data_IF_192332288040
#
_entry.id   IF_192332288040
#
_cell.length_a   1.000
_cell.length_b   1.000
_cell.length_c   1.000
_cell.angle_alpha   90.00
_cell.angle_beta   90.00
_cell.angle_gamma   90.00
#
_symmetry.space_group_name_H-M   'P 1'
#
loop_
_entity.id
_entity.type
_entity.pdbx_description
1 polymer ?
#
# COMPACT_ATOMS: atom_id res chain seq x y z
N UNK A 1 2.24 -32.66 -17.11
CA UNK A 1 0.90 -31.52 -17.40
C UNK A 1 -0.12 -31.56 -16.38
N UNK A 2 0.00 -30.64 -15.46
CA UNK A 2 -1.55 -30.43 -14.54
C UNK A 2 -2.50 -29.47 -15.03
N UNK A 3 -3.47 -30.04 -14.86
CA UNK A 3 -4.65 -29.64 -15.67
C UNK A 3 -4.86 -27.92 -14.77
N UNK A 4 -5.02 -27.41 -15.81
CA UNK A 4 -5.41 -25.70 -15.42
C UNK A 4 -6.57 -25.59 -14.87
N UNK A 5 -8.07 -26.33 -15.07
CA UNK A 5 -9.02 -26.43 -15.47
C UNK A 5 -10.44 -26.47 -13.68
N UNK A 6 -9.79 -25.54 -12.61
CA UNK A 6 -10.76 -25.35 -11.63
C UNK A 6 -10.36 -24.16 -11.48
N UNK A 7 -11.22 -22.97 -11.81
CA UNK A 7 -11.43 -21.74 -11.51
C UNK A 7 -12.93 -21.78 -11.11
N UNK A 8 -13.07 -22.04 -9.58
CA UNK A 8 -14.46 -21.37 -9.41
C UNK A 8 -15.17 -20.92 -9.88
N UNK A 9 -16.39 -20.95 -9.99
CA UNK A 9 -17.58 -20.38 -10.73
C UNK A 9 -18.21 -19.00 -10.28
N UNK A 10 -18.02 -18.63 -8.81
CA UNK A 10 -18.55 -17.52 -8.01
C UNK A 10 -17.64 -16.23 -7.97
N UNK A 11 -16.50 -16.35 -9.24
CA UNK A 11 -15.85 -14.76 -9.20
C UNK A 11 -16.83 -14.07 -10.30
N UNK A 12 -17.74 -13.90 -10.44
CA UNK A 12 -18.02 -13.56 -12.28
C UNK A 12 -18.67 -11.54 -12.35
N UNK A 13 -17.73 -11.06 -10.98
CA UNK A 13 -17.92 -9.65 -11.50
C UNK A 13 -16.79 -9.16 -11.62
N UNK A 14 -15.80 -9.50 -10.84
CA UNK A 14 -14.39 -9.59 -11.39
C UNK A 14 -13.41 -9.73 -12.52
N UNK A 15 -13.89 -10.76 -13.13
CA UNK A 15 -13.40 -11.15 -14.46
C UNK A 15 -13.74 -10.61 -15.19
N UNK A 16 -15.12 -10.01 -15.31
CA UNK A 16 -15.28 -8.64 -16.23
C UNK A 16 -14.25 -7.19 -16.22
N UNK A 17 -14.16 -7.04 -15.41
CA UNK A 17 -13.13 -5.65 -14.83
C UNK A 17 -11.69 -6.34 -15.28
N UNK A 18 -11.05 -7.21 -15.09
CA UNK A 18 -9.82 -8.02 -15.49
C UNK A 18 -9.46 -7.55 -16.92
N UNK A 19 -10.59 -7.89 -17.84
CA UNK A 19 -11.20 -7.97 -19.26
C UNK A 19 -10.70 -6.72 -19.95
N UNK A 20 -11.19 -5.44 -19.23
CA UNK A 20 -11.25 -4.37 -19.67
C UNK A 20 -9.47 -3.42 -19.35
N UNK A 21 -9.13 -3.32 -18.12
CA UNK A 21 -8.43 -2.71 -17.98
C UNK A 21 -6.98 -3.15 -18.80
N UNK A 22 -6.61 -1.84 -19.32
CA UNK A 22 -5.14 -1.92 -20.17
C UNK A 22 -3.60 -1.90 -19.25
N UNK A 23 -3.96 -1.35 -17.90
CA UNK A 23 -2.44 -1.28 -17.34
C UNK A 23 -3.05 -0.89 -15.75
N UNK A 24 -1.77 -1.75 -14.77
CA UNK A 24 -2.18 -2.02 -13.54
C UNK A 24 -1.13 -1.64 -12.47
N UNK A 25 -1.01 -0.38 -12.05
CA UNK A 25 -0.30 0.41 -11.40
C UNK A 25 -0.14 -0.05 -9.94
N UNK A 26 1.27 -0.55 -9.28
CA UNK A 26 1.55 -1.27 -8.19
C UNK A 26 2.42 -0.69 -7.61
N UNK A 27 2.28 0.89 -6.63
CA UNK A 27 3.47 1.72 -6.54
C UNK A 27 4.36 0.89 -5.14
N UNK A 28 5.18 1.16 -4.31
CA UNK A 28 5.65 0.75 -3.78
C UNK A 28 5.12 1.56 -1.94
N UNK A 29 4.21 1.22 -1.66
CA UNK A 29 3.30 1.83 -0.71
C UNK A 29 2.52 1.10 -0.04
N UNK A 30 2.01 1.30 1.56
CA UNK A 30 0.83 1.25 2.15
C UNK A 30 -0.03 1.91 2.57
N UNK A 31 -1.47 2.00 3.02
CA UNK A 31 -2.38 2.51 3.29
C UNK A 31 -1.94 3.98 4.16
N UNK A 32 -0.90 4.03 5.14
CA UNK A 32 -0.52 4.90 5.99
C UNK A 32 0.89 5.95 5.41
N UNK A 33 0.82 5.92 4.10
CA UNK A 33 2.26 6.31 3.42
C UNK A 33 3.56 6.52 4.10
N UNK A 34 3.74 5.22 4.33
CA UNK A 34 5.13 4.94 5.73
C UNK A 34 5.85 4.70 4.16
N UNK A 35 7.28 5.13 4.93
CA UNK A 35 8.40 5.25 4.33
C UNK A 35 8.84 3.72 3.79
N UNK A 36 8.81 3.28 4.92
CA UNK A 36 9.54 1.55 4.83
C UNK A 36 8.14 1.01 5.01
N UNK A 37 7.43 -0.15 4.27
CA UNK A 37 6.53 -0.67 3.83
C UNK A 37 7.19 -2.10 4.55
N UNK A 38 6.10 -2.80 5.30
CA UNK A 38 6.13 -3.99 5.87
C UNK A 38 5.92 -5.18 5.03
N UNK A 39 6.42 -6.58 5.19
CA UNK A 39 6.67 -7.60 4.27
C UNK A 39 4.56 -7.61 3.64
N UNK A 40 3.53 -7.59 4.16
CA UNK A 40 2.75 -7.91 3.90
C UNK A 40 1.89 -6.78 3.23
N UNK A 41 2.69 -6.05 2.59
CA UNK A 41 2.42 -4.73 1.70
C UNK A 41 3.49 -4.45 0.45
N UNK A 42 4.19 -5.75 0.47
CA UNK A 42 5.51 -5.82 -0.38
C UNK A 42 4.94 -6.18 -1.94
N UNK A 43 3.58 -5.75 -1.81
CA UNK A 43 3.03 -6.52 -3.64
C UNK A 43 3.90 -6.60 -4.89
N UNK A 44 5.15 -5.22 -4.93
CA UNK A 44 5.85 -5.21 -5.83
C UNK A 44 6.76 -6.04 -6.11
N UNK A 45 7.36 -6.20 -4.79
CA UNK A 45 8.76 -7.24 -4.30
C UNK A 45 7.63 -9.07 -4.85
N UNK A 46 6.81 -8.87 -4.31
CA UNK A 46 6.13 -10.41 -4.51
C UNK A 46 6.09 -10.48 -5.96
N UNK A 47 5.55 -9.63 -7.07
CA UNK A 47 5.24 -10.09 -8.34
C UNK A 47 6.67 -9.78 -8.78
N UNK A 48 7.74 -8.78 -8.85
CA UNK A 48 8.84 -8.86 -9.64
C UNK A 48 10.39 -9.45 -9.03
N UNK A 49 10.10 -9.84 -7.82
CA UNK A 49 11.20 -10.46 -7.19
C UNK A 49 12.24 -9.31 -6.67
N UNK A 50 11.97 -7.82 -6.79
CA UNK A 50 12.95 -7.00 -6.73
C UNK A 50 12.70 -6.17 -5.36
N UNK A 51 13.74 -6.62 -4.52
CA UNK A 51 13.71 -6.12 -3.43
C UNK A 51 14.01 -4.68 -2.74
N UNK A 52 14.08 -3.93 -3.81
CA UNK A 52 14.83 -2.57 -3.55
C UNK A 52 13.44 -1.86 -3.08
N UNK A 53 13.86 -0.70 -2.04
CA UNK A 53 13.10 0.23 -1.16
C UNK A 53 12.15 0.95 -2.33
N UNK A 54 12.67 1.52 -3.07
CA UNK A 54 11.76 2.26 -4.13
C UNK A 54 11.65 1.76 -5.45
N UNK A 55 10.25 2.53 -6.06
CA UNK A 55 10.03 1.45 -7.08
C UNK A 55 8.49 1.14 -7.40
N UNK A 56 8.16 1.16 -8.94
CA UNK A 56 7.02 1.17 -9.06
C UNK A 56 6.44 0.23 -10.13
N UNK A 57 6.06 -1.06 -10.02
CA UNK A 57 5.77 -2.29 -11.01
C UNK A 57 4.17 -1.55 -12.09
N UNK A 58 4.07 -1.22 -12.70
CA UNK A 58 3.33 -1.44 -14.30
C UNK A 58 3.23 -2.96 -14.84
N UNK A 59 2.37 -3.28 -15.05
CA UNK A 59 1.64 -4.36 -15.79
C UNK A 59 0.61 -3.84 -16.66
N UNK A 60 0.91 -4.78 -17.61
CA UNK A 60 0.03 -4.42 -18.79
C UNK A 60 -0.72 -5.52 -19.58
N UNK A 61 -1.52 -5.71 -20.67
CA UNK A 61 -1.90 -6.82 -21.53
C UNK A 61 -0.62 -7.38 -22.06
N UNK A 62 0.50 -6.81 -22.42
CA UNK A 62 1.63 -7.32 -23.51
C UNK A 62 2.78 -7.36 -22.50
N UNK A 63 3.00 -6.80 -21.60
CA UNK A 63 4.39 -6.36 -21.24
C UNK A 63 4.46 -5.73 -19.50
N UNK A 64 5.26 -6.09 -18.78
CA UNK A 64 6.00 -5.54 -16.98
C UNK A 64 6.61 -4.85 -17.30
N UNK A 65 6.60 -3.35 -16.71
CA UNK A 65 7.55 -2.42 -16.67
C UNK A 65 8.43 -2.56 -15.13
N UNK A 66 9.36 -2.41 -15.01
CA UNK A 66 9.51 -1.69 -13.29
C UNK A 66 10.11 -0.32 -13.73
N UNK A 67 9.71 0.70 -12.49
CA UNK A 67 9.81 1.33 -12.70
C UNK A 67 11.01 1.65 -11.45
N UNK A 68 12.27 2.59 -10.95
CA UNK A 68 13.21 2.77 -9.86
C UNK A 68 14.52 3.72 -10.18
N UNK A 69 15.07 3.77 -9.24
CA UNK A 69 16.38 4.88 -9.25
C UNK A 69 17.35 4.27 -9.71
N UNK A 70 18.13 4.52 -10.37
CA UNK A 70 19.58 4.57 -11.04
C UNK A 70 20.68 3.74 -9.80
N UNK A 71 20.35 4.08 -8.94
CA UNK A 71 21.23 3.05 -7.69
C UNK A 71 20.75 1.84 -7.54
N UNK A 72 19.50 1.55 -7.50
CA UNK A 72 19.28 0.03 -7.15
C UNK A 72 20.15 -0.74 -8.76
N UNK A 73 20.76 0.33 -9.77
CA UNK A 73 21.24 -0.95 -10.55
C UNK A 73 22.02 -2.31 -11.13
N UNK A 74 22.96 -2.25 -10.21
CA UNK A 74 23.69 -3.78 -9.85
C UNK A 74 22.72 -4.31 -9.28
N UNK A 75 21.64 -4.48 -8.56
CA UNK A 75 20.36 -4.89 -7.58
C UNK A 75 19.60 -5.31 -8.40
N UNK A 76 18.97 -4.72 -9.70
CA UNK A 76 17.94 -4.92 -10.31
C UNK A 76 18.49 -6.17 -11.55
N UNK A 77 19.84 -6.07 -12.13
CA UNK A 77 20.50 -7.22 -12.72
C UNK A 77 20.99 -8.57 -11.81
N UNK A 78 20.39 -8.53 -10.39
CA UNK A 78 20.73 -9.71 -10.45
C UNK A 78 19.64 -9.95 -9.58
N UNK A 79 18.73 -9.05 -9.28
CA UNK A 79 16.99 -9.93 -8.89
C UNK A 79 16.15 -9.80 -9.70
N UNK A 80 16.22 -8.90 -10.99
CA UNK A 80 15.11 -9.06 -11.66
C UNK A 80 15.19 -9.75 -12.67
N UNK A 81 14.03 -10.78 -13.32
CA UNK A 81 14.04 -11.24 -14.57
C UNK A 81 13.49 -10.69 -15.86
N UNK A 82 14.73 -10.55 -16.59
CA UNK A 82 14.51 -9.24 -17.25
C UNK A 82 13.75 -9.98 -18.85
N UNK A 83 13.97 -11.21 -18.99
CA UNK A 83 12.90 -11.73 -19.88
C UNK A 83 10.85 -11.40 -19.74
N UNK A 84 11.06 -11.18 -18.18
CA UNK A 84 9.31 -10.84 -18.02
C UNK A 84 9.56 -9.41 -17.98
N UNK A 85 10.28 -8.98 -17.44
CA UNK A 85 10.53 -7.43 -16.81
C UNK A 85 11.21 -6.36 -17.38
N UNK A 86 10.46 -5.09 -18.42
CA UNK A 86 11.60 -4.39 -18.40
C UNK A 86 11.88 -3.45 -17.75
N UNK A 87 13.07 -2.63 -17.51
CA UNK A 87 13.54 -1.55 -16.46
C UNK A 87 13.28 -0.43 -17.30
N UNK A 88 12.95 0.57 -16.41
CA UNK A 88 12.93 1.71 -16.95
C UNK A 88 13.96 2.98 -15.37
N UNK A 89 14.88 3.47 -15.68
CA UNK A 89 15.27 4.31 -14.49
C UNK A 89 15.01 5.78 -14.94
N UNK A 90 14.65 5.91 -13.69
CA UNK A 90 13.65 7.73 -13.47
C UNK A 90 15.07 8.44 -13.37
N UNK A 91 15.32 9.19 -14.66
CA UNK A 91 16.28 9.48 -14.51
C UNK A 91 16.28 11.18 -13.95
N UNK A 92 15.43 11.81 -13.84
CA UNK A 92 14.88 12.86 -12.73
C UNK A 92 13.69 12.48 -11.53
N UNK A 93 13.35 13.09 -10.47
CA UNK A 93 12.46 13.20 -9.26
C UNK A 93 11.39 14.15 -9.96
N UNK A 94 10.64 13.89 -11.05
CA UNK A 94 9.58 14.22 -11.17
C UNK A 94 8.13 13.30 -10.48
N UNK A 95 7.54 14.02 -9.71
CA UNK A 95 7.19 12.79 -9.15
C UNK A 95 5.72 12.21 -9.50
N UNK A 96 5.18 12.25 -11.37
CA UNK A 96 4.65 11.81 -11.98
C UNK A 96 5.48 11.18 -13.43
N UNK A 97 6.61 10.85 -13.39
CA UNK A 97 7.24 10.39 -14.11
C UNK A 97 7.02 9.29 -14.92
N UNK A 98 6.23 8.58 -13.69
CA UNK A 98 5.46 6.98 -14.43
C UNK A 98 4.51 7.34 -15.40
N UNK A 99 3.28 8.55 -14.68
CA UNK A 99 2.42 8.68 -15.17
C UNK A 99 2.12 9.43 -16.38
N UNK A 100 3.02 10.40 -16.45
CA UNK A 100 3.39 11.16 -17.79
C UNK A 100 4.24 9.78 -18.67
N UNK A 101 4.87 8.78 -18.35
CA UNK A 101 5.25 7.65 -19.08
C UNK A 101 4.02 6.83 -19.59
N UNK A 102 3.19 6.37 -19.06
CA UNK A 102 1.83 5.69 -19.26
C UNK A 102 1.19 6.39 -19.85
N UNK A 103 1.16 7.74 -20.15
CA UNK A 103 -0.22 9.10 -20.61
C UNK A 103 0.59 8.98 -22.21
N UNK A 104 2.13 8.80 -22.39
CA UNK A 104 2.55 9.23 -23.47
C UNK A 104 2.80 7.56 -24.75
N UNK A 105 2.66 6.50 -23.63
CA UNK A 105 2.77 5.10 -24.50
C UNK A 105 1.58 4.34 -24.67
N UNK A 106 0.38 4.41 -23.63
CA UNK A 106 -0.69 3.97 -23.81
C UNK A 106 -1.68 4.45 -24.77
N UNK A 107 -2.38 3.70 -25.16
CA UNK A 107 -3.36 4.12 -26.51
C UNK A 107 -4.29 4.77 -26.40
N UNK A 108 -4.77 5.71 -26.60
CA UNK A 108 -6.12 6.56 -26.36
C UNK A 108 -7.36 5.43 -26.36
N UNK A 109 -8.52 6.09 -25.09
CA UNK A 109 -9.13 4.99 -24.42
C UNK A 109 -8.63 3.85 -23.68
N UNK A 110 -7.37 4.05 -23.22
CA UNK A 110 -7.03 2.93 -22.64
C UNK A 110 -6.80 3.11 -21.15
N UNK A 111 -7.43 1.59 -20.33
CA UNK A 111 -7.78 2.14 -18.96
C UNK A 111 -6.45 1.57 -18.23
N UNK A 112 -6.59 2.55 -17.37
CA UNK A 112 -5.47 2.44 -16.08
C UNK A 112 -6.32 1.82 -14.70
N UNK A 113 -5.68 1.24 -13.56
CA UNK A 113 -6.34 1.02 -12.59
C UNK A 113 -4.75 0.99 -11.64
N UNK A 114 -5.21 1.56 -10.53
CA UNK A 114 -4.63 1.56 -9.04
C UNK A 114 -5.05 1.37 -8.01
N UNK A 115 -4.60 0.48 -6.96
CA UNK A 115 -5.29 0.65 -5.56
C UNK A 115 -5.53 1.74 -4.99
N UNK A 116 -6.73 2.44 -4.89
CA UNK A 116 -6.94 3.79 -3.97
C UNK A 116 -6.29 4.13 -2.72
N UNK A 117 -6.09 2.38 -2.04
CA UNK A 117 -5.12 3.07 -0.81
C UNK A 117 -4.16 3.41 -0.72
N UNK A 118 -3.20 2.99 -1.89
CA UNK A 118 -1.90 3.04 -2.16
C UNK A 118 -0.74 4.49 -2.77
N UNK A 119 -2.50 5.57 -3.35
CA UNK A 119 -1.91 6.59 -3.63
C UNK A 119 -2.67 7.43 -2.74
N UNK A 120 -1.98 8.76 -2.77
CA UNK A 120 -2.54 9.95 -2.12
C UNK A 120 -3.46 10.29 -2.91
N UNK A 121 -4.39 11.10 -2.32
CA UNK A 121 -5.36 12.09 -2.99
C UNK A 121 -5.44 13.05 -3.64
N UNK A 122 -4.04 13.87 -3.47
CA UNK A 122 -2.99 14.92 -4.60
C UNK A 122 -2.72 14.25 -5.81
N UNK A 123 -2.51 13.00 -5.10
CA UNK A 123 -1.35 12.19 -6.23
C UNK A 123 -2.79 11.84 -7.59
N UNK A 124 -3.78 10.83 -7.20
CA UNK A 124 -4.73 10.52 -8.08
C UNK A 124 -5.39 11.66 -8.57
N UNK A 125 -5.41 12.56 -7.89
CA UNK A 125 -6.05 14.16 -8.84
C UNK A 125 -5.20 14.10 -10.11
N UNK A 126 -4.06 14.15 -9.74
CA UNK A 126 -2.51 14.65 -10.28
C UNK A 126 -2.92 13.77 -11.53
N UNK A 127 -3.03 12.22 -11.42
CA UNK A 127 -2.96 11.33 -12.46
C UNK A 127 -4.06 11.58 -13.52
N UNK A 128 -5.33 11.61 -12.87
CA UNK A 128 -6.72 11.87 -13.35
C UNK A 128 -6.02 13.02 -14.37
N UNK A 129 -5.73 13.86 -14.07
CA UNK A 129 -5.67 15.61 -14.97
C UNK A 129 -4.85 14.45 -15.90
N UNK A 130 -3.68 14.16 -15.81
CA UNK A 130 -2.85 13.89 -17.01
C UNK A 130 -3.17 12.90 -17.97
N UNK A 131 -3.94 11.53 -17.37
CA UNK A 131 -4.69 10.95 -18.37
C UNK A 131 -5.45 11.41 -18.85
N UNK A 132 -6.49 12.24 -18.74
CA UNK A 132 -7.66 12.99 -19.41
C UNK A 132 -7.14 14.17 -20.70
N UNK A 133 -5.97 14.18 -20.68
CA UNK A 133 -5.05 14.97 -21.99
C UNK A 133 -4.91 13.86 -22.79
N UNK A 134 -5.05 12.58 -22.67
CA UNK A 134 -4.60 11.85 -23.40
C UNK A 134 -5.75 10.90 -23.56
N UNK A 135 -6.84 11.16 -23.39
CA UNK A 135 -8.33 10.21 -23.55
C UNK A 135 -7.96 9.29 -22.70
N UNK A 136 -7.28 8.78 -21.71
CA UNK A 136 -6.76 7.90 -20.92
C UNK A 136 -8.20 7.37 -19.71
N UNK A 137 -8.34 6.68 -19.33
CA UNK A 137 -9.48 6.31 -17.93
C UNK A 137 -8.91 5.61 -16.64
N UNK A 138 -8.66 6.88 -15.46
CA UNK A 138 -8.24 6.11 -14.53
C UNK A 138 -9.16 5.49 -13.47
N UNK A 139 -9.31 3.99 -13.39
CA UNK A 139 -10.62 3.79 -12.32
C UNK A 139 -9.73 3.11 -10.68
N UNK A 140 -10.30 3.40 -10.09
CA UNK A 140 -9.64 2.73 -8.97
C UNK A 140 -10.54 1.42 -9.08
N UNK A 141 -9.63 0.57 -7.86
CA UNK A 141 -9.98 -0.97 -7.92
C UNK A 141 -9.64 -1.34 -6.52
N UNK A 142 -10.76 -1.24 -5.42
CA UNK A 142 -10.43 -1.54 -3.90
C UNK A 142 -9.97 -2.77 -3.27
N UNK A 143 -10.48 -3.73 -4.38
CA UNK A 143 -9.82 -5.08 -4.38
C UNK A 143 -8.20 -4.97 -4.98
N UNK A 144 -7.29 -5.26 -4.30
CA UNK A 144 -6.05 -5.08 -4.62
C UNK A 144 -5.41 -6.49 -5.82
N UNK A 145 -5.50 -6.74 -7.07
CA UNK A 145 -5.15 -7.89 -7.54
C UNK A 145 -4.17 -8.61 -7.77
N UNK A 146 -3.24 -8.25 -6.64
CA UNK A 146 -2.08 -8.95 -6.48
C UNK A 146 -2.37 -9.64 -5.09
N UNK A 147 -3.52 -8.74 -4.14
CA UNK A 147 -3.73 -9.65 -3.00
C UNK A 147 -4.39 -11.37 -3.76
N UNK A 148 -5.43 -11.30 -4.25
CA UNK A 148 -5.76 -11.97 -5.33
C UNK A 148 -4.78 -13.52 -5.70
N UNK A 149 -3.63 -12.57 -6.31
CA UNK A 149 -2.71 -13.59 -7.04
C UNK A 149 -1.63 -13.65 -5.71
N UNK A 150 -1.16 -13.63 -4.40
CA UNK A 150 -0.78 -13.99 -4.02
C UNK A 150 -1.50 -14.78 -2.63
N UNK A 151 -2.75 -14.73 -2.41
CA UNK A 151 -3.31 -15.26 -1.47
C UNK A 151 -2.82 -15.83 -0.08
N UNK A 152 -3.10 -17.19 0.22
CA UNK A 152 -2.31 -17.67 1.75
C UNK A 152 -0.84 -17.50 1.83
N UNK A 153 0.17 -17.27 0.44
CA UNK A 153 1.58 -16.94 0.72
C UNK A 153 1.73 -15.24 1.40
N UNK A 154 0.42 -14.03 1.22
CA UNK A 154 0.62 -13.01 1.84
C UNK A 154 1.16 -13.38 3.26
N UNK A 155 2.32 -12.62 3.59
CA UNK A 155 2.73 -12.45 5.31
C UNK A 155 1.38 -12.26 5.80
N UNK A 156 1.45 -12.49 7.58
CA UNK A 156 0.47 -11.98 8.17
C UNK A 156 1.15 -10.29 8.29
N UNK A 157 0.37 -9.34 8.88
CA UNK A 157 0.87 -8.30 9.49
C UNK A 157 1.89 -8.52 10.97
N UNK A 158 2.61 -8.01 10.84
CA UNK A 158 3.61 -8.07 12.02
C UNK A 158 3.04 -8.35 13.10
N UNK A 159 3.49 -9.10 14.22
CA UNK A 159 2.77 -9.22 15.62
C UNK A 159 3.56 -8.03 16.12
N UNK A 160 2.69 -6.75 16.21
CA UNK A 160 3.60 -5.98 16.83
C UNK A 160 3.28 -5.46 18.51
N UNK A 161 3.65 -5.94 19.82
CA UNK A 161 3.37 -5.77 21.11
C UNK A 161 3.29 -4.61 21.47
N UNK A 162 2.74 -3.73 21.82
CA UNK A 162 2.34 -2.15 22.07
C UNK A 162 1.99 -2.18 23.83
N UNK A 163 2.82 -1.21 24.28
CA UNK A 163 2.76 -0.58 26.03
C UNK A 163 2.24 0.46 25.75
N UNK A 164 1.69 1.27 27.26
CA UNK A 164 1.63 2.15 27.73
C UNK A 164 3.33 2.92 27.37
N UNK A 165 3.28 4.42 27.02
CA UNK A 165 4.29 5.18 27.58
C UNK A 165 4.05 5.44 28.89
N UNK A 166 5.12 5.34 29.86
CA UNK A 166 5.55 5.67 31.26
C UNK A 166 5.88 6.72 30.89
N UNK A 167 5.62 8.04 31.42
CA UNK A 167 5.84 9.38 31.08
C UNK A 167 7.19 9.57 31.85
N UNK A 168 8.19 9.42 32.01
CA UNK A 168 9.36 10.19 32.27
C UNK A 168 10.35 9.99 31.23
N UNK A 169 9.82 11.80 30.88
CA UNK A 169 11.06 12.68 30.21
C UNK A 169 11.43 12.29 28.62
N UNK A 170 11.64 12.41 27.66
CA UNK A 170 12.46 13.19 27.21
C UNK A 170 11.61 13.84 25.59
N UNK A 171 11.77 15.48 26.04
CA UNK A 171 11.78 16.57 24.74
C UNK A 171 12.40 16.42 24.23
N UNK A 172 12.37 15.64 23.46
CA UNK A 172 12.82 16.23 21.86
C UNK A 172 11.83 16.32 20.61
N UNK A 173 12.14 17.87 19.99
CA UNK A 173 11.59 18.34 18.84
C UNK A 173 11.76 17.38 17.68
N UNK A 174 10.72 16.15 17.32
CA UNK A 174 10.79 15.68 15.90
C UNK A 174 9.38 16.00 15.66
N UNK A 175 8.65 16.27 14.52
CA UNK A 175 7.51 16.76 13.87
C UNK A 175 6.38 15.32 13.79
N UNK A 176 7.79 14.36 13.31
CA UNK A 176 6.53 13.36 12.53
C UNK A 176 6.48 12.19 13.85
N UNK A 177 5.09 11.79 13.78
CA UNK A 177 4.47 10.73 14.33
C UNK A 177 3.16 11.53 15.28
N UNK A 178 2.18 11.41 14.52
CA UNK A 178 0.40 11.51 14.89
C UNK A 178 0.34 10.70 16.52
N UNK A 179 -0.56 9.84 15.59
CA UNK A 179 -1.69 8.93 16.61
C UNK A 179 -0.58 8.25 17.72
N UNK A 180 0.90 8.26 17.52
CA UNK A 180 1.10 7.39 18.60
C UNK A 180 1.40 8.27 20.17
N UNK A 181 1.50 9.35 19.78
CA UNK A 181 1.42 10.52 20.76
C UNK A 181 0.19 10.81 21.13
N UNK A 182 -1.28 11.01 20.75
CA UNK A 182 -2.78 10.99 20.68
C UNK A 182 -3.13 10.11 22.09
N UNK A 183 -2.60 8.95 22.21
CA UNK A 183 -3.04 8.14 22.65
C UNK A 183 -2.23 7.06 23.58
N UNK A 184 -0.92 8.01 23.56
CA UNK A 184 0.58 7.65 24.85
C UNK A 184 0.65 6.05 23.97
N UNK A 185 0.08 5.19 23.39
CA UNK A 185 0.98 4.05 23.01
C UNK A 185 2.23 4.09 22.46
N UNK A 186 2.61 2.81 22.77
CA UNK A 186 4.26 2.68 21.67
C UNK A 186 4.48 1.13 21.47
N UNK A 187 5.39 1.20 20.41
CA UNK A 187 5.66 -0.24 20.29
C UNK A 187 6.57 -0.68 21.19
N UNK A 188 6.98 -2.01 21.38
CA UNK A 188 7.61 -2.52 22.63
C UNK A 188 9.00 -2.79 21.75
N UNK A 189 8.75 -3.82 20.51
CA UNK A 189 9.87 -4.63 19.69
C UNK A 189 9.67 -4.15 18.13
N UNK A 190 10.57 -3.46 17.56
CA UNK A 190 11.06 -3.54 16.15
C UNK A 190 12.32 -3.33 15.67
N UNK A 191 13.05 -3.88 14.84
CA UNK A 191 14.44 -3.57 14.12
C UNK A 191 13.64 -2.35 13.44
N UNK A 192 14.36 -1.26 13.15
CA UNK A 192 13.91 0.05 12.38
C UNK A 192 13.01 0.90 11.75
N UNK A 193 11.37 0.27 12.28
CA UNK A 193 10.33 1.25 11.96
C UNK A 193 9.45 0.87 13.53
N UNK A 194 9.36 2.10 14.52
CA UNK A 194 8.77 1.70 15.78
C UNK A 194 7.14 2.26 15.47
N UNK A 195 6.11 2.02 14.59
CA UNK A 195 5.07 2.32 14.13
C UNK A 195 4.12 1.12 14.08
N UNK A 196 2.85 1.27 14.94
CA UNK A 196 1.74 0.12 14.99
C UNK A 196 0.55 0.49 13.46
N UNK A 197 0.18 -0.32 13.44
CA UNK A 197 -0.69 0.16 11.76
C UNK A 197 -1.80 0.00 12.72
N UNK A 198 -2.71 1.52 12.30
CA UNK A 198 -3.53 1.78 12.81
C UNK A 198 -4.16 3.30 12.61
N UNK A 199 -6.00 3.60 12.41
CA UNK A 199 -6.20 4.89 12.16
C UNK A 199 -7.42 5.41 13.23
N UNK A 200 -7.21 6.34 13.41
CA UNK A 200 -7.92 7.29 14.35
C UNK A 200 -9.08 8.19 13.65
N UNK A 201 -10.41 8.10 14.31
CA UNK A 201 -11.02 9.01 13.98
C UNK A 201 -11.68 9.65 15.58
N UNK A 202 -11.29 11.14 15.00
CA UNK A 202 -11.61 12.31 16.50
C UNK A 202 -12.89 13.10 15.79
N UNK A 203 -13.83 12.58 16.76
CA UNK A 203 -15.12 13.35 16.42
C UNK A 203 -14.95 15.07 17.94
N UNK A 204 -15.97 15.57 17.61
CA UNK A 204 -16.21 16.21 18.77
C UNK A 204 -17.00 15.38 20.22
N UNK A 205 -17.44 14.27 19.84
CA UNK A 205 -18.08 14.19 21.60
C UNK A 205 -17.52 12.57 21.09
N UNK A 206 -16.48 12.21 20.45
CA UNK A 206 -15.97 10.62 20.33
C UNK A 206 -14.61 10.15 20.32
N UNK A 207 -14.08 9.59 20.11
CA UNK A 207 -12.38 8.95 19.69
C UNK A 207 -12.78 7.35 19.37
N UNK A 208 -12.28 7.09 18.11
CA UNK A 208 -12.44 5.90 18.08
C UNK A 208 -10.87 6.05 17.17
N UNK A 209 -10.45 4.57 17.57
CA UNK A 209 -9.41 3.70 17.05
C UNK A 209 -9.31 2.76 16.64
N UNK A 210 -9.06 2.38 15.12
CA UNK A 210 -8.99 1.46 14.32
C UNK A 210 -7.30 0.83 14.41
N UNK A 211 -7.28 -0.81 14.89
CA UNK A 211 -5.85 -1.55 15.01
C UNK A 211 -6.37 -3.26 15.37
N UNK A 212 -5.32 -3.42 14.86
CA UNK A 212 -5.45 -5.48 15.30
C UNK A 212 -5.58 -5.48 16.91
N UNK A 213 -6.89 -5.96 16.46
CA UNK A 213 -7.08 -6.36 18.39
C UNK A 213 -6.25 -7.22 18.71
N UNK A 214 -5.28 -8.04 18.48
CA UNK A 214 -4.09 -8.91 18.77
C UNK A 214 -3.10 -8.39 19.55
N UNK A 215 -3.04 -7.39 18.99
CA UNK A 215 -1.83 -6.15 19.34
C UNK A 215 -2.38 -5.36 20.87
N UNK A 216 -3.37 -5.62 21.68
CA UNK A 216 -3.85 -4.71 22.54
C UNK A 216 -3.84 -6.11 23.60
N UNK A 217 -3.10 -5.94 24.60
CA UNK A 217 -3.51 -6.60 26.08
C UNK A 217 -4.45 -6.01 26.90
N UNK A 218 -4.72 -6.61 27.92
CA UNK A 218 -5.76 -6.79 28.83
C UNK A 218 -5.38 -5.07 29.93
N UNK A 219 -4.59 -4.78 30.04
CA UNK A 219 -3.96 -3.61 30.67
C UNK A 219 -4.03 -1.92 29.34
N UNK A 220 -3.71 -2.25 28.19
CA UNK A 220 -4.08 -1.40 27.04
C UNK A 220 -5.28 -1.37 27.27
N UNK A 221 -6.33 -1.97 26.71
CA UNK A 221 -8.11 -2.15 26.89
C UNK A 221 -8.15 -1.67 27.90
N UNK A 222 -7.98 -2.02 28.93
CA UNK A 222 -8.40 -1.17 30.01
C UNK A 222 -8.06 0.34 30.39
N UNK A 223 -7.08 0.63 29.58
CA UNK A 223 -6.21 1.79 29.48
C UNK A 223 -7.71 2.94 28.79
N UNK A 224 -7.58 2.27 27.80
CA UNK A 224 -8.43 2.85 26.19
C UNK A 224 -10.00 2.99 26.50
N UNK A 225 -10.10 1.99 27.32
CA UNK A 225 -11.75 2.04 27.93
C UNK A 225 -11.74 3.26 29.18
N UNK A 226 -11.25 3.56 29.73
CA UNK A 226 -10.92 4.71 30.93
C UNK A 226 -11.11 5.73 29.87
N UNK A 227 -10.21 6.25 28.98
CA UNK A 227 -10.13 6.97 28.49
C UNK A 227 -11.12 7.90 27.30
N UNK A 228 -12.41 6.94 27.38
CA UNK A 228 -13.53 6.53 26.08
C UNK A 228 -13.27 6.39 25.30
N UNK A 229 -12.25 5.75 24.88
CA UNK A 229 -11.67 5.49 23.45
C UNK A 229 -12.23 4.47 22.85
N UNK A 230 -12.94 4.31 21.67
CA UNK A 230 -13.87 3.63 21.35
C UNK A 230 -12.78 2.62 20.29
N UNK A 231 -12.80 1.08 20.30
CA UNK A 231 -11.87 0.06 19.60
C UNK A 231 -12.77 -1.02 18.81
N UNK A 232 -11.99 -0.52 17.93
CA UNK A 232 -12.44 -1.32 16.31
C UNK A 232 -11.09 -2.38 15.87
N UNK A 233 -11.65 -3.45 15.11
CA UNK A 233 -10.52 -4.10 14.05
C UNK A 233 -10.45 -3.14 12.84
N UNK A 234 -9.14 -3.37 12.61
CA UNK A 234 -8.44 -2.38 11.63
C UNK A 234 -8.88 -2.24 10.27
N UNK A 235 -9.12 -3.16 9.73
CA UNK A 235 -10.02 -3.45 8.50
C UNK A 235 -11.39 -2.87 8.72
N UNK A 236 -12.23 -2.35 9.56
CA UNK A 236 -13.62 -1.90 10.03
C UNK A 236 -13.61 -0.58 9.62
N UNK A 237 -12.05 0.29 9.70
CA UNK A 237 -12.21 1.57 9.53
C UNK A 237 -12.71 2.50 8.00
N UNK A 238 -12.78 1.45 6.43
CA UNK A 238 -13.51 1.79 5.65
C UNK A 238 -14.75 1.80 5.79
N UNK A 239 -15.65 1.30 6.68
CA UNK A 239 -16.80 0.89 6.79
C UNK A 239 -17.62 2.29 7.71
N UNK A 240 -16.85 3.04 7.89
CA UNK A 240 -17.63 4.98 8.51
C UNK A 240 -17.87 5.48 7.26
N UNK A 241 -17.18 5.52 6.25
CA UNK A 241 -17.73 6.14 5.25
C UNK A 241 -18.54 5.69 3.76
#
# INVERSE_FOLDING_TARGET
MRDTSVVDDNFQPYTKVKDIIDSYVVPTADPHQNKYVVDHYKRREFISKFTGSTGTAVITNKEAFLFTDDHYFLQTEKELDQTCWKLIYEKMKDNFSIINWLARNLNNNSIVACDPQLVSISEWKEWERIFLQYNIYLISLEVNLIDLLWNDQRPSLPDTSICISNNEIQSSSNPGRGLRRLFDLRVVNIQFNSVFLSFALIGRDYVKLFIDLNNLSKSIQDYLQFENILVYPYDSFYNEF
#
